data_IF_030178815804
#
_entry.id   IF_030178815804
#
_cell.length_a   1.000
_cell.length_b   1.000
_cell.length_c   1.000
_cell.angle_alpha   90.00
_cell.angle_beta   90.00
_cell.angle_gamma   90.00
#
_symmetry.space_group_name_H-M   'P 1'
#
loop_
_entity.id
_entity.type
_entity.pdbx_description
1 polymer ?
#
# COMPACT_ATOMS: atom_id res chain seq x y z
N UNK A 1 12.04 -16.93 -43.68
CA UNK A 1 11.97 -17.41 -45.12
C UNK A 1 12.95 -19.36 -44.44
N UNK A 2 12.17 -20.07 -44.89
CA UNK A 2 12.55 -21.39 -44.97
C UNK A 2 11.56 -22.34 -45.64
N UNK A 3 11.50 -22.66 -46.74
CA UNK A 3 11.23 -23.46 -47.90
C UNK A 3 12.00 -25.11 -47.17
N UNK A 4 10.60 -25.64 -47.04
CA UNK A 4 10.95 -27.03 -46.97
C UNK A 4 10.50 -28.06 -48.44
N UNK A 5 11.39 -28.12 -49.00
CA UNK A 5 11.10 -28.94 -50.57
C UNK A 5 10.76 -30.49 -50.53
N UNK A 6 9.81 -31.25 -50.08
CA UNK A 6 9.93 -32.45 -50.58
C UNK A 6 9.30 -32.57 -51.84
N UNK A 7 10.68 -32.93 -52.57
CA UNK A 7 10.55 -33.60 -53.96
C UNK A 7 10.86 -35.02 -53.34
N UNK A 8 9.49 -35.60 -53.66
CA UNK A 8 9.29 -37.35 -53.57
C UNK A 8 9.33 -37.58 -55.49
N UNK A 9 10.40 -37.72 -56.00
CA UNK A 9 10.88 -38.14 -57.21
C UNK A 9 9.68 -39.39 -57.71
N UNK A 10 9.50 -39.12 -59.15
CA UNK A 10 8.23 -40.02 -59.79
C UNK A 10 8.84 -41.40 -60.23
N UNK A 11 10.47 -41.98 -59.78
CA UNK A 11 10.73 -42.46 -59.71
C UNK A 11 11.11 -44.07 -58.83
N UNK A 12 10.08 -43.49 -57.87
CA UNK A 12 10.25 -45.09 -56.55
C UNK A 12 9.20 -45.81 -57.40
N UNK A 13 7.96 -45.28 -58.20
CA UNK A 13 6.62 -46.23 -58.11
C UNK A 13 6.57 -47.08 -58.72
N UNK A 14 7.36 -47.16 -60.20
CA UNK A 14 7.82 -48.26 -60.99
C UNK A 14 8.26 -49.71 -60.55
N UNK A 15 9.46 -49.42 -59.47
CA UNK A 15 9.83 -50.51 -57.97
C UNK A 15 8.97 -51.59 -58.06
N UNK A 16 8.42 -50.74 -57.38
CA UNK A 16 7.57 -51.29 -56.39
C UNK A 16 6.26 -52.35 -57.55
N UNK A 17 5.72 -51.35 -58.48
CA UNK A 17 5.13 -52.03 -58.92
C UNK A 17 5.91 -53.61 -59.98
N UNK A 18 7.05 -53.50 -60.06
CA UNK A 18 7.25 -54.70 -60.67
C UNK A 18 7.77 -55.91 -59.87
N UNK A 19 8.10 -55.57 -58.64
CA UNK A 19 8.65 -56.58 -57.20
C UNK A 19 6.60 -57.19 -56.90
N UNK A 20 6.26 -56.52 -57.74
CA UNK A 20 4.39 -56.86 -57.18
C UNK A 20 4.30 -57.95 -58.18
N UNK A 21 4.52 -57.60 -59.36
CA UNK A 21 4.39 -58.65 -60.64
C UNK A 21 5.42 -60.12 -60.16
N UNK A 22 6.41 -59.90 -60.03
CA UNK A 22 7.17 -60.95 -59.93
C UNK A 22 6.89 -61.69 -58.41
N UNK A 23 6.22 -61.60 -57.52
CA UNK A 23 5.29 -62.44 -56.55
C UNK A 23 4.41 -63.06 -57.10
N UNK A 24 3.85 -63.06 -57.82
CA UNK A 24 2.31 -63.52 -58.41
C UNK A 24 2.69 -64.56 -59.09
N UNK A 25 3.67 -64.93 -59.53
CA UNK A 25 4.23 -65.87 -60.47
C UNK A 25 4.86 -66.67 -59.67
N UNK A 26 4.52 -67.96 -58.78
CA UNK A 26 5.37 -68.30 -57.57
C UNK A 26 6.39 -69.28 -58.57
N UNK A 27 7.80 -68.93 -58.75
CA UNK A 27 8.52 -69.29 -59.40
C UNK A 27 9.67 -68.55 -58.58
N UNK A 28 10.29 -70.28 -58.36
CA UNK A 28 11.89 -69.70 -57.40
C UNK A 28 12.95 -70.17 -58.98
N UNK A 29 14.07 -69.78 -58.76
CA UNK A 29 15.22 -69.69 -59.88
C UNK A 29 15.33 -70.94 -59.42
N UNK A 30 15.74 -71.58 -60.46
CA UNK A 30 16.37 -73.01 -59.80
C UNK A 30 15.20 -74.57 -60.27
N UNK A 31 14.11 -74.13 -60.56
CA UNK A 31 13.08 -75.17 -60.81
C UNK A 31 12.92 -75.49 -62.65
N UNK A 32 13.15 -76.46 -63.37
CA UNK A 32 13.42 -76.57 -64.35
C UNK A 32 11.61 -77.07 -64.89
N UNK A 33 11.25 -76.17 -65.84
CA UNK A 33 9.27 -76.85 -66.17
C UNK A 33 9.49 -78.08 -66.08
N UNK A 34 8.42 -78.72 -65.46
CA UNK A 34 7.99 -80.12 -65.73
C UNK A 34 7.21 -79.89 -67.02
N UNK A 35 7.45 -80.63 -68.41
CA UNK A 35 6.27 -80.36 -69.48
C UNK A 35 4.76 -81.29 -69.30
N UNK A 36 4.11 -80.46 -69.31
CA UNK A 36 2.43 -80.89 -69.04
C UNK A 36 2.16 -82.03 -69.48
N UNK A 37 2.33 -83.15 -69.03
CA UNK A 37 1.16 -84.36 -69.22
C UNK A 37 -0.18 -84.05 -69.13
N UNK A 38 -0.32 -84.93 -70.64
CA UNK A 38 -2.04 -84.79 -71.39
C UNK A 38 -2.92 -84.39 -69.83
N UNK A 39 -3.12 -83.28 -70.54
CA UNK A 39 -4.59 -83.08 -69.66
C UNK A 39 -5.90 -83.83 -70.25
N UNK A 40 -6.62 -84.29 -69.54
CA UNK A 40 -7.87 -84.49 -69.77
C UNK A 40 -8.77 -83.74 -69.75
N UNK A 41 -9.53 -83.26 -70.91
CA UNK A 41 -11.00 -82.08 -70.74
C UNK A 41 -12.12 -83.16 -70.35
N UNK A 42 -12.32 -82.45 -69.19
CA UNK A 42 -13.75 -82.88 -68.80
C UNK A 42 -14.76 -82.57 -69.37
N UNK A 43 -15.85 -83.28 -69.51
CA UNK A 43 -17.16 -83.28 -70.40
C UNK A 43 -17.92 -81.98 -69.76
N UNK A 44 -17.59 -80.78 -69.79
CA UNK A 44 -18.62 -79.41 -69.29
C UNK A 44 -18.53 -78.64 -70.87
N UNK A 45 -19.87 -77.75 -70.88
CA UNK A 45 -19.69 -76.53 -71.20
C UNK A 45 -18.61 -75.66 -72.03
N UNK A 46 -17.87 -75.88 -73.09
CA UNK A 46 -16.66 -75.21 -73.23
C UNK A 46 -17.09 -73.95 -73.31
N UNK A 47 -16.60 -72.81 -72.47
CA UNK A 47 -16.70 -71.03 -72.73
C UNK A 47 -15.52 -70.63 -73.19
N UNK A 48 -16.02 -69.73 -74.46
CA UNK A 48 -15.05 -69.11 -75.34
C UNK A 48 -14.25 -68.16 -74.17
N UNK A 49 -12.99 -67.82 -74.68
CA UNK A 49 -12.45 -67.38 -73.90
C UNK A 49 -12.36 -65.78 -73.79
N UNK A 50 -13.52 -65.43 -75.28
CA UNK A 50 -13.88 -64.30 -74.97
C UNK A 50 -15.27 -64.21 -73.96
N UNK A 51 -16.00 -64.84 -73.90
CA UNK A 51 -17.37 -65.15 -72.96
C UNK A 51 -16.59 -65.47 -71.04
N UNK A 52 -15.67 -66.34 -71.25
CA UNK A 52 -15.07 -65.52 -69.85
C UNK A 52 -14.45 -64.36 -69.45
N UNK A 53 -13.78 -63.91 -70.82
CA UNK A 53 -13.36 -62.27 -70.55
C UNK A 53 -14.34 -61.32 -70.17
N UNK A 54 -15.39 -61.75 -70.77
CA UNK A 54 -16.83 -60.39 -70.51
C UNK A 54 -17.35 -61.31 -69.19
N UNK A 55 -17.53 -61.77 -68.40
CA UNK A 55 -17.71 -62.56 -67.52
C UNK A 55 -17.09 -61.95 -66.21
N UNK A 56 -15.80 -62.02 -66.61
CA UNK A 56 -15.02 -61.54 -65.66
C UNK A 56 -14.81 -60.15 -65.52
N UNK A 57 -14.79 -59.62 -66.69
CA UNK A 57 -15.08 -58.15 -66.77
C UNK A 57 -15.97 -57.54 -65.63
N UNK A 58 -17.02 -58.29 -66.67
CA UNK A 58 -18.74 -57.91 -65.31
C UNK A 58 -18.42 -57.98 -63.93
N UNK A 59 -18.20 -59.18 -63.39
CA UNK A 59 -17.83 -59.21 -62.09
C UNK A 59 -16.84 -58.77 -61.62
N UNK A 60 -15.90 -58.34 -62.44
CA UNK A 60 -14.99 -57.51 -61.79
C UNK A 60 -14.93 -56.03 -61.66
N UNK A 61 -16.31 -55.67 -62.60
CA UNK A 61 -17.03 -54.15 -62.71
C UNK A 61 -17.80 -53.86 -61.19
N UNK A 62 -18.64 -55.04 -60.95
CA UNK A 62 -19.75 -54.85 -59.52
C UNK A 62 -18.88 -55.22 -58.62
N UNK A 63 -17.50 -56.16 -58.29
CA UNK A 63 -16.89 -55.66 -57.09
C UNK A 63 -15.80 -54.61 -57.04
N UNK A 64 -15.16 -54.02 -58.34
CA UNK A 64 -14.54 -52.97 -58.26
C UNK A 64 -16.01 -51.49 -57.79
N UNK A 65 -16.76 -51.56 -58.17
CA UNK A 65 -18.36 -50.54 -57.31
C UNK A 65 -18.39 -50.80 -55.97
N UNK A 66 -18.51 -51.66 -55.84
CA UNK A 66 -18.43 -52.60 -53.80
C UNK A 66 -17.17 -51.99 -53.73
N UNK A 67 -16.13 -51.79 -53.51
CA UNK A 67 -15.07 -51.59 -52.92
C UNK A 67 -14.63 -49.81 -53.38
N UNK A 68 -15.16 -49.52 -54.36
CA UNK A 68 -15.73 -47.84 -53.97
C UNK A 68 -16.48 -47.23 -53.21
N UNK A 69 -17.62 -47.86 -53.24
CA UNK A 69 -18.61 -47.71 -51.88
C UNK A 69 -17.97 -47.89 -50.61
N UNK A 70 -17.58 -49.10 -50.48
CA UNK A 70 -16.57 -49.35 -49.06
C UNK A 70 -15.78 -48.11 -48.46
N UNK A 71 -14.76 -47.88 -49.81
CA UNK A 71 -14.18 -46.77 -49.38
C UNK A 71 -14.63 -45.24 -49.43
N UNK A 72 -15.76 -45.14 -50.19
CA UNK A 72 -16.33 -44.07 -50.32
C UNK A 72 -17.09 -43.38 -48.50
N UNK A 73 -17.50 -44.62 -47.85
CA UNK A 73 -18.47 -45.12 -46.98
C UNK A 73 -17.23 -44.80 -45.67
N UNK A 74 -16.29 -45.54 -45.62
CA UNK A 74 -14.77 -45.38 -45.04
C UNK A 74 -14.27 -43.59 -44.67
N UNK A 75 -14.05 -42.99 -46.01
CA UNK A 75 -13.99 -41.85 -45.86
C UNK A 75 -14.66 -40.86 -45.05
N UNK A 76 -16.42 -40.97 -45.39
CA UNK A 76 -17.22 -40.41 -44.87
C UNK A 76 -17.22 -40.39 -43.26
N UNK A 77 -17.00 -41.91 -42.72
CA UNK A 77 -17.52 -42.25 -41.44
C UNK A 77 -15.58 -41.58 -41.05
N UNK A 78 -14.95 -41.02 -41.12
CA UNK A 78 -13.54 -40.88 -41.11
C UNK A 78 -13.18 -39.39 -41.01
N UNK A 79 -14.10 -38.77 -41.74
CA UNK A 79 -14.26 -37.45 -41.59
C UNK A 79 -15.01 -36.99 -40.74
N UNK A 80 -16.40 -37.72 -40.54
CA UNK A 80 -17.18 -37.49 -39.13
C UNK A 80 -16.33 -37.95 -37.85
N UNK A 81 -16.03 -38.79 -38.20
CA UNK A 81 -14.87 -38.85 -36.73
C UNK A 81 -13.80 -37.56 -36.24
N UNK A 82 -13.19 -37.39 -37.26
CA UNK A 82 -12.84 -36.13 -37.19
C UNK A 82 -12.97 -34.83 -36.72
N UNK A 83 -14.35 -34.79 -37.39
CA UNK A 83 -15.57 -33.62 -36.77
C UNK A 83 -15.48 -33.37 -35.08
N UNK A 84 -16.23 -34.98 -34.89
CA UNK A 84 -15.84 -35.03 -33.61
C UNK A 84 -14.83 -34.64 -32.53
N UNK A 85 -13.77 -35.18 -33.02
CA UNK A 85 -12.53 -35.40 -32.28
C UNK A 85 -11.80 -33.34 -32.26
N UNK A 86 -12.44 -32.89 -33.36
CA UNK A 86 -11.82 -31.61 -33.26
C UNK A 86 -12.30 -30.53 -32.05
N UNK A 87 -13.19 -30.74 -31.59
CA UNK A 87 -13.37 -29.73 -30.27
C UNK A 87 -12.99 -30.16 -29.06
N UNK A 88 -12.60 -31.59 -29.07
CA UNK A 88 -12.25 -32.46 -27.49
C UNK A 88 -10.64 -31.79 -27.26
N UNK A 89 -11.06 -31.49 -26.01
CA UNK A 89 -10.23 -30.49 -25.32
C UNK A 89 -9.14 -31.63 -24.90
N UNK A 90 -9.75 -32.65 -24.31
CA UNK A 90 -8.75 -33.95 -24.12
C UNK A 90 -7.57 -34.51 -25.32
N UNK A 91 -7.43 -33.65 -26.56
CA UNK A 91 -6.39 -34.05 -27.43
C UNK A 91 -5.08 -33.13 -27.05
N UNK A 92 -4.29 -34.18 -27.56
CA UNK A 92 -2.83 -32.86 -27.60
C UNK A 92 -3.05 -32.00 -28.87
N UNK A 93 -3.75 -31.99 -29.58
CA UNK A 93 -4.37 -30.34 -30.45
C UNK A 93 -5.17 -29.64 -29.62
N UNK A 94 -5.81 -30.29 -29.20
CA UNK A 94 -7.07 -29.62 -27.85
C UNK A 94 -6.14 -28.72 -27.08
N UNK A 95 -5.23 -29.58 -26.07
CA UNK A 95 -4.54 -29.18 -24.97
C UNK A 95 -3.64 -27.38 -26.02
N UNK A 96 -2.70 -28.34 -26.79
CA UNK A 96 -2.18 -27.17 -27.64
C UNK A 96 -2.99 -25.51 -27.62
N UNK A 97 -4.09 -25.92 -28.17
CA UNK A 97 -4.87 -24.32 -28.59
C UNK A 97 -5.40 -24.03 -27.18
N UNK A 98 -5.73 -24.11 -26.34
CA UNK A 98 -5.64 -23.98 -25.10
C UNK A 98 -4.85 -23.01 -24.34
N UNK A 99 -3.44 -23.48 -24.79
CA UNK A 99 -2.58 -23.11 -24.21
C UNK A 99 -2.28 -22.07 -25.19
N UNK A 100 -2.19 -21.94 -25.93
CA UNK A 100 -2.23 -20.81 -26.85
C UNK A 100 -2.97 -19.76 -26.40
N UNK A 101 -4.42 -19.97 -26.32
CA UNK A 101 -5.60 -18.88 -26.12
C UNK A 101 -5.17 -19.05 -24.50
N UNK A 102 -4.84 -19.60 -23.19
CA UNK A 102 -4.14 -19.11 -21.91
C UNK A 102 -3.35 -17.90 -22.54
N UNK A 103 -2.15 -18.25 -22.81
CA UNK A 103 -0.84 -17.38 -22.94
C UNK A 103 -1.63 -16.32 -23.60
N UNK A 104 -2.79 -16.10 -24.90
CA UNK A 104 -3.10 -15.37 -25.51
C UNK A 104 -3.69 -13.88 -24.23
N UNK A 105 -4.47 -14.91 -23.47
CA UNK A 105 -5.05 -14.26 -22.61
C UNK A 105 -4.47 -13.28 -22.12
N UNK A 106 -3.48 -14.30 -20.95
CA UNK A 106 -2.40 -13.75 -19.99
C UNK A 106 -1.17 -12.45 -20.32
N UNK A 107 -0.76 -12.26 -21.90
CA UNK A 107 -0.24 -11.12 -22.35
C UNK A 107 -1.26 -10.36 -22.66
N UNK A 108 -2.53 -10.25 -22.91
CA UNK A 108 -3.76 -9.14 -23.24
C UNK A 108 -3.80 -8.81 -21.61
N UNK A 109 -4.13 -9.50 -20.43
CA UNK A 109 -4.49 -8.97 -19.36
C UNK A 109 -2.98 -8.08 -18.97
N UNK A 110 -1.25 -8.56 -19.19
CA UNK A 110 -0.27 -7.50 -18.46
C UNK A 110 -0.36 -6.25 -19.75
N UNK A 111 -0.37 -6.41 -21.28
CA UNK A 111 -0.69 -5.32 -21.72
C UNK A 111 -1.96 -4.04 -21.44
N UNK A 112 -2.88 -4.76 -20.64
CA UNK A 112 -4.21 -3.85 -20.35
C UNK A 112 -3.75 -3.58 -18.14
N UNK A 113 -2.83 -4.26 -17.56
CA UNK A 113 -2.42 -3.69 -16.67
C UNK A 113 -0.76 -2.53 -17.08
N UNK A 114 -0.37 -2.65 -17.99
CA UNK A 114 0.65 -1.68 -18.28
C UNK A 114 0.14 -0.46 -18.49
N UNK A 115 -1.15 -0.75 -19.55
CA UNK A 115 -1.68 1.00 -20.03
C UNK A 115 -1.93 1.31 -18.99
N UNK A 116 -2.99 0.61 -18.31
CA UNK A 116 -3.66 1.49 -16.85
C UNK A 116 -2.27 2.03 -15.52
N UNK A 117 -1.42 1.14 -15.72
CA UNK A 117 0.02 1.90 -14.74
C UNK A 117 0.12 3.14 -15.19
N UNK A 118 0.09 3.54 -16.87
CA UNK A 118 1.09 4.54 -17.53
C UNK A 118 -0.28 5.45 -17.67
N UNK A 119 -1.38 5.47 -18.27
CA UNK A 119 -2.59 6.11 -17.15
C UNK A 119 -2.67 6.97 -15.80
N UNK A 120 -2.20 5.85 -15.05
CA UNK A 120 -1.93 6.28 -13.62
C UNK A 120 -0.91 7.36 -13.47
N UNK A 121 0.39 7.03 -14.03
CA UNK A 121 1.11 7.54 -13.70
C UNK A 121 1.44 9.19 -14.68
N UNK A 122 0.97 9.06 -16.01
CA UNK A 122 0.57 10.25 -16.34
C UNK A 122 -0.25 11.19 -15.63
N UNK A 123 -1.61 10.94 -15.16
CA UNK A 123 -1.96 11.09 -14.25
C UNK A 123 -1.46 11.84 -13.33
N UNK A 124 -1.00 11.16 -12.27
CA UNK A 124 -0.07 11.46 -11.45
C UNK A 124 1.35 12.77 -11.92
N UNK A 125 2.21 12.60 -13.01
CA UNK A 125 2.37 13.88 -13.53
C UNK A 125 1.86 15.17 -14.09
N UNK A 126 1.04 14.90 -14.45
CA UNK A 126 -0.31 15.85 -14.59
C UNK A 126 -0.92 16.78 -13.22
N UNK A 127 -0.96 15.94 -12.39
CA UNK A 127 -1.13 17.00 -10.94
C UNK A 127 -0.02 17.19 -10.40
N UNK A 128 1.02 16.87 -10.50
CA UNK A 128 2.61 17.40 -9.98
C UNK A 128 2.76 18.35 -10.62
N UNK A 129 2.61 18.73 -11.96
CA UNK A 129 2.85 19.32 -12.93
C UNK A 129 1.94 20.86 -12.33
N UNK A 130 0.38 20.83 -12.29
CA UNK A 130 -0.47 21.31 -11.93
C UNK A 130 0.11 22.09 -10.75
N UNK A 131 0.20 21.60 -9.57
CA UNK A 131 0.71 21.81 -8.72
C UNK A 131 1.93 22.71 -8.65
N UNK A 132 2.59 21.98 -9.42
CA UNK A 132 4.32 23.64 -9.13
C UNK A 132 3.29 25.22 -9.90
N UNK A 133 2.66 24.58 -11.55
CA UNK A 133 2.11 25.64 -11.72
C UNK A 133 1.74 26.51 -11.09
N UNK A 134 0.67 25.92 -10.08
CA UNK A 134 -0.09 26.50 -9.08
C UNK A 134 0.83 27.43 -8.13
N UNK A 135 2.03 26.78 -7.42
CA UNK A 135 3.04 27.38 -6.46
C UNK A 135 3.43 28.37 -7.20
N UNK A 136 3.90 28.50 -8.41
CA UNK A 136 4.62 29.34 -8.79
C UNK A 136 4.15 30.31 -9.24
N UNK A 137 2.48 30.37 -9.56
CA UNK A 137 1.14 31.58 -9.96
C UNK A 137 1.40 31.92 -8.17
N UNK A 138 1.30 31.26 -7.27
CA UNK A 138 1.24 31.95 -5.59
C UNK A 138 2.52 32.65 -5.11
N UNK A 139 3.93 32.65 -5.62
CA UNK A 139 5.01 33.15 -5.57
C UNK A 139 4.85 33.94 -6.45
N UNK A 140 4.43 34.25 -7.59
CA UNK A 140 4.34 35.05 -8.59
C UNK A 140 3.33 36.46 -7.91
N UNK A 141 2.70 36.14 -7.51
CA UNK A 141 1.85 36.97 -7.13
C UNK A 141 2.35 37.50 -5.79
N UNK A 142 2.85 36.63 -4.53
CA UNK A 142 3.44 37.46 -3.57
C UNK A 142 4.63 37.97 -3.59
N UNK A 143 5.38 37.90 -5.13
CA UNK A 143 6.50 38.75 -6.00
C UNK A 143 5.99 40.13 -6.02
N UNK A 144 4.35 40.52 -6.36
CA UNK A 144 4.05 41.94 -6.70
C UNK A 144 4.22 43.17 -5.70
N UNK A 145 4.60 44.07 -6.03
CA UNK A 145 4.91 45.28 -5.20
C UNK A 145 3.83 45.35 -4.25
N UNK A 146 3.03 45.40 -4.78
CA UNK A 146 1.40 45.95 -4.36
C UNK A 146 0.92 44.84 -3.02
N UNK A 147 1.71 43.44 -3.02
CA UNK A 147 1.17 42.72 -2.15
C UNK A 147 2.09 42.31 -1.34
N UNK A 148 3.41 42.54 -1.29
CA UNK A 148 4.31 42.96 -0.75
C UNK A 148 4.38 44.40 0.17
N UNK A 149 4.12 45.34 -0.46
CA UNK A 149 3.61 46.45 0.56
C UNK A 149 2.28 46.53 1.30
N UNK A 150 1.25 45.69 0.85
CA UNK A 150 0.28 44.74 1.72
C UNK A 150 0.59 44.13 2.90
N UNK A 151 1.78 42.96 2.60
CA UNK A 151 2.06 42.50 3.30
C UNK A 151 2.76 42.88 4.73
N UNK A 152 3.87 44.22 4.13
CA UNK A 152 4.71 44.89 4.89
C UNK A 152 3.48 45.55 6.21
N UNK A 153 2.63 46.51 5.26
CA UNK A 153 1.76 46.66 6.03
C UNK A 153 0.59 46.19 7.55
N UNK A 154 0.57 44.94 7.08
CA UNK A 154 -0.12 43.65 7.54
C UNK A 154 0.88 43.27 8.92
N UNK A 155 2.16 43.07 9.16
CA UNK A 155 3.25 42.67 9.63
C UNK A 155 3.21 44.16 10.50
N UNK A 156 3.37 45.25 9.74
CA UNK A 156 3.00 46.73 10.78
C UNK A 156 2.24 46.85 11.74
N UNK A 157 0.81 46.20 11.51
CA UNK A 157 -0.27 45.83 11.89
C UNK A 157 -0.49 45.41 12.91
N UNK A 158 0.62 44.18 13.01
CA UNK A 158 0.58 43.01 13.99
C UNK A 158 1.36 43.65 15.18
N UNK A 159 2.48 44.02 14.61
CA UNK A 159 3.43 44.81 15.66
C UNK A 159 2.72 45.53 16.47
N UNK A 160 2.28 46.72 16.20
CA UNK A 160 1.08 47.74 16.69
C UNK A 160 0.24 46.88 17.81
N UNK A 161 -0.57 45.60 16.73
CA UNK A 161 -1.43 45.48 18.28
C UNK A 161 -0.44 44.59 19.40
N UNK A 162 0.52 44.00 18.79
CA UNK A 162 1.95 43.13 20.06
C UNK A 162 1.80 44.53 21.32
N UNK A 163 2.78 45.55 20.01
CA UNK A 163 3.09 46.44 21.55
C UNK A 163 2.18 47.63 22.16
N UNK A 164 0.62 47.28 21.77
CA UNK A 164 -0.01 47.53 22.83
C UNK A 164 -0.47 46.90 24.27
N UNK A 165 -0.50 45.48 23.42
CA UNK A 165 -0.67 44.01 24.47
C UNK A 165 0.59 44.41 25.74
N UNK A 166 2.01 44.68 25.33
CA UNK A 166 2.88 44.77 26.22
C UNK A 166 2.90 45.58 27.13
N UNK A 167 2.22 47.07 26.46
CA UNK A 167 2.07 48.45 27.63
C UNK A 167 1.17 48.25 28.60
N UNK A 168 -0.01 47.53 28.06
CA UNK A 168 -1.10 46.99 28.97
C UNK A 168 -0.29 46.47 30.17
N UNK A 169 0.01 45.26 29.93
CA UNK A 169 0.84 44.21 30.66
C UNK A 169 1.90 44.65 31.64
N UNK A 170 2.89 45.90 30.93
CA UNK A 170 3.54 46.41 31.85
C UNK A 170 2.82 47.43 32.59
N UNK A 171 1.77 47.96 32.32
CA UNK A 171 0.62 48.77 33.44
C UNK A 171 0.18 47.85 34.47
N UNK A 172 0.08 46.86 33.98
CA UNK A 172 -0.79 45.88 35.06
C UNK A 172 0.20 45.17 36.34
N UNK A 173 1.83 45.08 35.54
CA UNK A 173 3.05 44.74 36.41
C UNK A 173 2.66 45.54 37.11
N UNK A 174 3.13 47.05 36.85
CA UNK A 174 3.49 48.15 37.87
C UNK A 174 1.74 48.42 38.57
N UNK A 175 0.93 48.68 38.55
CA UNK A 175 -0.10 48.48 39.77
C UNK A 175 0.28 47.02 40.70
N UNK A 176 0.64 45.91 40.48
CA UNK A 176 0.68 45.00 41.11
C UNK A 176 2.07 45.42 41.92
N UNK A 177 3.32 45.74 41.54
CA UNK A 177 4.06 46.24 42.26
C UNK A 177 4.11 46.90 43.64
N UNK A 178 2.82 48.43 42.93
CA UNK A 178 2.48 49.34 44.02
C UNK A 178 1.38 48.64 44.82
N UNK A 179 0.20 47.73 44.71
CA UNK A 179 -0.22 47.27 45.78
C UNK A 179 0.35 46.42 46.67
N UNK A 180 1.99 45.35 45.95
CA UNK A 180 2.66 44.74 46.88
C UNK A 180 3.73 45.76 47.59
N UNK A 181 4.06 46.83 47.02
CA UNK A 181 5.11 47.90 48.09
C UNK A 181 3.74 48.48 49.66
N UNK A 182 2.55 48.59 48.99
CA UNK A 182 2.21 49.24 50.09
C UNK A 182 1.42 48.52 50.99
N UNK A 183 1.32 47.00 51.10
CA UNK A 183 1.05 45.96 51.83
C UNK A 183 2.03 45.73 52.50
N UNK A 184 3.33 45.82 52.02
CA UNK A 184 4.64 45.86 52.68
C UNK A 184 4.96 46.94 54.33
N UNK A 185 4.35 48.31 53.41
CA UNK A 185 4.26 49.13 54.14
C UNK A 185 3.86 49.19 54.87
N UNK A 186 2.52 48.94 55.01
CA UNK A 186 1.20 48.63 56.01
C UNK A 186 1.97 47.86 56.92
N UNK A 187 2.19 46.47 56.69
CA UNK A 187 2.93 45.36 57.64
C UNK A 187 3.91 46.16 58.75
N UNK A 188 5.07 46.88 57.76
CA UNK A 188 6.24 47.58 58.53
C UNK A 188 5.39 48.62 59.70
N UNK A 189 4.50 49.33 59.41
CA UNK A 189 4.10 50.12 60.38
C UNK A 189 3.64 49.74 61.13
N UNK A 190 3.07 48.29 61.17
CA UNK A 190 1.99 47.64 61.94
C UNK A 190 2.86 47.38 63.07
N UNK A 191 4.21 46.51 62.09
CA UNK A 191 5.59 46.47 63.80
C UNK A 191 5.88 46.89 64.28
N UNK A 192 6.04 48.36 63.53
CA UNK A 192 6.23 48.91 64.99
C UNK A 192 5.31 50.10 65.66
N UNK A 193 4.27 49.63 64.92
CA UNK A 193 3.23 49.76 66.68
C UNK A 193 3.24 49.32 67.92
N UNK A 194 3.35 47.62 67.00
CA UNK A 194 3.54 46.78 68.18
C UNK A 194 4.66 46.76 68.99
N UNK A 195 5.85 47.10 68.28
CA UNK A 195 6.91 47.26 69.23
C UNK A 195 7.09 48.66 69.94
N UNK A 196 6.52 49.65 69.49
CA UNK A 196 6.67 50.95 70.47
C UNK A 196 5.70 50.49 71.45
N UNK A 197 3.95 49.99 71.17
CA UNK A 197 3.39 49.39 72.36
C UNK A 197 4.13 48.38 73.16
N UNK A 198 4.73 47.32 72.91
CA UNK A 198 5.58 46.72 73.98
C UNK A 198 6.81 47.54 74.69
N UNK A 199 7.43 48.41 74.73
CA UNK A 199 8.02 49.62 74.74
C UNK A 199 7.63 50.48 76.02
N UNK A 200 6.03 50.93 75.73
CA UNK A 200 5.15 51.43 76.15
C UNK A 200 4.56 50.96 77.72
N UNK A 201 4.67 49.57 77.29
CA UNK A 201 3.95 48.39 78.27
C UNK A 201 5.33 48.72 79.58
N UNK A 202 6.67 48.21 78.87
CA UNK A 202 7.81 47.55 79.78
C UNK A 202 7.83 49.28 80.48
N UNK A 203 7.68 50.57 80.02
CA UNK A 203 8.15 51.75 80.67
C UNK A 203 7.49 51.90 81.79
N UNK A 204 5.96 51.62 81.32
CA UNK A 204 5.00 51.60 82.38
C UNK A 204 4.95 50.58 83.44
N UNK A 205 5.10 49.30 83.16
CA UNK A 205 5.86 48.70 84.77
C UNK A 205 7.14 49.08 85.38
N UNK A 206 7.51 49.45 84.49
CA UNK A 206 9.33 50.36 85.17
C UNK A 206 8.88 51.36 86.21
N UNK A 207 7.83 51.98 85.50
CA UNK A 207 7.37 53.21 86.97
C UNK A 207 6.36 52.71 87.70
N UNK A 208 5.55 51.58 87.76
CA UNK A 208 5.08 51.28 88.72
C UNK A 208 5.93 50.62 89.67
N UNK A 209 6.59 49.77 89.26
CA UNK A 209 7.81 49.32 90.58
C UNK A 209 8.47 50.61 90.74
N UNK A 210 9.21 51.65 90.33
CA UNK A 210 9.33 52.41 91.24
C UNK A 210 8.65 53.84 92.12
N UNK A 211 7.47 53.02 91.46
CA UNK A 211 6.36 53.40 92.64
C UNK A 211 5.95 53.43 93.56
N UNK A 212 6.17 51.65 93.51
CA UNK A 212 6.10 50.72 95.00
C UNK A 212 7.42 51.17 95.82
N UNK A 213 8.56 51.41 95.06
CA UNK A 213 9.62 51.63 96.13
C UNK A 213 10.08 53.00 96.22
N UNK A 214 9.41 54.16 95.70
CA UNK A 214 8.94 55.88 96.06
C UNK A 214 8.25 55.17 97.28
N UNK A 215 6.73 54.88 98.05
CA UNK A 215 6.17 54.68 98.79
C UNK A 215 6.80 54.07 99.83
N UNK A 216 6.95 52.90 99.83
CA UNK A 216 8.42 51.90 100.42
C UNK A 216 9.21 52.74 101.21
N UNK A 217 9.50 53.91 100.61
CA UNK A 217 11.08 54.73 100.91
C UNK A 217 10.12 55.90 102.08
N UNK A 218 8.94 56.53 101.34
CA UNK A 218 8.23 57.42 102.03
C UNK A 218 7.92 56.80 103.34
N UNK A 219 7.22 55.73 103.28
CA UNK A 219 7.08 55.15 104.82
C UNK A 219 8.04 54.74 105.85
N UNK A 220 9.24 54.23 105.45
CA UNK A 220 10.04 54.46 105.73
C UNK A 220 11.06 55.87 106.48
N UNK A 221 10.53 56.97 105.93
CA UNK A 221 10.96 57.69 106.38
C UNK A 221 9.99 58.67 107.68
N UNK A 222 8.62 58.33 107.56
CA UNK A 222 7.82 58.74 108.39
C UNK A 222 7.85 57.82 109.37
N UNK A 223 7.83 56.36 109.61
CA UNK A 223 8.57 55.57 110.08
C UNK A 223 9.66 55.84 111.41
N UNK A 224 10.72 56.43 110.82
CA UNK A 224 11.87 57.10 111.16
C UNK A 224 11.84 58.10 112.07
N UNK A 225 10.61 58.86 111.38
CA UNK A 225 10.29 60.46 112.13
C UNK A 225 9.61 60.25 113.05
N UNK A 226 8.50 59.08 113.59
CA UNK A 226 8.25 58.93 114.34
C UNK A 226 9.10 58.50 115.98
N UNK A 227 9.73 57.26 115.25
CA UNK A 227 10.98 56.46 115.83
C UNK A 227 11.97 57.52 117.09
N UNK A 228 11.96 59.03 116.04
CA UNK A 228 13.01 60.24 117.01
C UNK A 228 11.71 60.77 117.36
N UNK A 229 10.71 60.71 116.96
CA UNK A 229 9.38 61.69 118.02
C UNK A 229 9.89 60.52 119.72
N UNK A 230 9.48 59.59 119.27
CA UNK A 230 9.58 58.56 120.88
C UNK A 230 10.53 58.84 121.37
N UNK A 231 12.07 58.20 120.89
CA UNK A 231 13.41 58.49 121.64
C UNK A 231 13.48 59.55 121.76
N UNK A 232 12.54 60.89 121.40
CA UNK A 232 12.69 62.40 122.46
C UNK A 232 12.08 62.09 123.03
N UNK A 233 10.71 61.67 123.53
CA UNK A 233 9.94 61.77 124.68
C UNK A 233 10.39 60.40 125.48
N UNK A 234 11.29 59.68 125.23
CA UNK A 234 11.81 59.16 126.49
C UNK A 234 13.00 60.04 126.86
N UNK A 235 13.90 60.64 126.35
CA UNK A 235 14.88 61.03 126.68
C UNK A 235 14.27 62.06 127.55
N UNK A 236 12.98 63.16 127.73
CA UNK A 236 12.65 64.08 128.05
C UNK A 236 11.88 63.64 129.56
N UNK A 237 11.47 61.98 129.68
CA UNK A 237 10.99 61.46 131.01
C UNK A 237 12.05 60.75 131.75
N UNK A 238 13.58 60.73 131.38
CA UNK A 238 14.47 60.05 132.33
C UNK A 238 15.25 61.50 132.72
#
# INVERSE_FOLDING_TARGET
METIHNVTTEYDLNDVKLNNLLKTVGYYPGDKPALPTRVSHPDGPILDGLELLRITNSISKDDQLQKNIRQNEKEYLHKKSQERIKNWKNTITGQRRMKLERRKKEMEELEEKKKRENELFLEEEKKKREEMLEKLKQIRVQELDSVKAFNIKLRYFEVQKERKLQIEKKKLKQKIQEEYDKQIDEHYKELKRKEAEEDRLKLNEKLKEAKVVDDYNQALRNKRKIEKALIKQVNINT
#
